data_IF_916827734612
#
_entry.id   IF_916827734612
#
_cell.length_a   1.000
_cell.length_b   1.000
_cell.length_c   1.000
_cell.angle_alpha   90.00
_cell.angle_beta   90.00
_cell.angle_gamma   90.00
#
_symmetry.space_group_name_H-M   'P 1'
#
loop_
_entity.id
_entity.type
_entity.pdbx_description
1 polymer ?
#
# COMPACT_ATOMS: atom_id res chain seq x y z
N UNK A 1 37.05 1.32 43.65
CA UNK A 1 36.75 0.45 42.79
C UNK A 1 36.82 0.50 41.84
N UNK A 2 37.82 -0.35 41.24
CA UNK A 2 38.60 -0.32 39.87
C UNK A 2 38.05 -0.34 38.25
N UNK A 3 38.74 0.30 37.97
CA UNK A 3 38.54 0.99 36.65
C UNK A 3 37.37 -0.32 35.60
N UNK A 4 37.83 -1.59 35.82
CA UNK A 4 37.32 -2.66 35.37
C UNK A 4 35.95 -2.65 35.51
N UNK A 5 35.89 -2.52 37.06
CA UNK A 5 34.28 -2.30 37.31
C UNK A 5 33.01 -1.67 37.20
N UNK A 6 33.76 -0.27 37.01
CA UNK A 6 32.62 1.04 36.36
C UNK A 6 32.86 0.87 34.98
N UNK A 7 33.70 0.44 34.32
CA UNK A 7 33.48 0.15 32.48
C UNK A 7 32.14 -0.93 32.51
N UNK A 8 32.04 -2.10 33.59
CA UNK A 8 30.85 -3.35 33.42
C UNK A 8 29.84 -2.64 34.37
N UNK A 9 30.09 -2.10 34.83
CA UNK A 9 28.46 -1.31 35.21
C UNK A 9 27.93 -0.23 34.29
N UNK A 10 28.89 0.49 33.74
CA UNK A 10 28.61 1.61 32.45
C UNK A 10 27.77 0.60 31.47
N UNK A 11 28.72 -0.14 31.01
CA UNK A 11 27.89 -1.52 29.57
C UNK A 11 26.99 -2.45 30.15
N UNK A 12 26.66 -2.54 31.67
CA UNK A 12 25.06 -2.89 32.03
C UNK A 12 24.24 -2.14 31.99
N UNK A 13 24.68 -0.63 32.49
CA UNK A 13 23.80 0.33 32.38
C UNK A 13 23.46 0.28 30.98
N UNK A 14 24.08 0.47 29.96
CA UNK A 14 23.68 0.72 28.76
C UNK A 14 23.20 0.00 28.35
N UNK A 15 23.17 -1.30 28.77
CA UNK A 15 22.54 -2.80 27.98
C UNK A 15 20.79 -2.50 28.59
N UNK A 16 20.68 -2.10 29.78
CA UNK A 16 19.70 -1.89 30.41
C UNK A 16 18.99 -0.76 29.74
N UNK A 17 19.40 0.27 29.46
CA UNK A 17 18.88 1.44 28.55
C UNK A 17 18.56 0.82 27.53
N UNK A 18 19.55 0.51 26.67
CA UNK A 18 18.57 -0.31 25.24
C UNK A 18 17.62 -1.36 25.39
N UNK A 19 18.23 -2.09 26.75
CA UNK A 19 16.83 -3.39 26.85
C UNK A 19 15.35 -2.71 27.22
N UNK A 20 14.92 -1.20 27.57
CA UNK A 20 13.80 -0.77 27.98
C UNK A 20 13.41 0.13 26.84
N UNK A 21 13.32 -0.11 25.44
CA UNK A 21 12.66 -0.08 24.01
C UNK A 21 11.87 -0.89 24.20
N UNK A 22 12.16 -1.98 24.38
CA UNK A 22 10.87 -3.65 24.15
C UNK A 22 9.65 -2.78 24.20
N UNK A 23 8.53 -2.95 23.49
CA UNK A 23 6.79 -2.96 23.30
C UNK A 23 6.57 -1.98 23.65
N UNK A 24 6.97 -0.70 23.26
CA UNK A 24 5.75 0.69 23.06
C UNK A 24 5.31 -0.02 21.85
N UNK A 25 3.70 -0.46 22.03
CA UNK A 25 2.64 -1.16 20.46
C UNK A 25 3.09 0.14 20.06
N UNK A 26 2.60 -0.14 18.71
CA UNK A 26 2.76 1.04 17.49
C UNK A 26 1.68 1.76 17.64
N UNK A 27 1.86 3.09 17.97
CA UNK A 27 1.19 4.29 18.50
C UNK A 27 0.02 4.13 17.40
N UNK A 28 -1.29 4.80 17.99
CA UNK A 28 -2.49 5.19 17.08
C UNK A 28 -2.41 6.01 16.39
N UNK A 29 -2.69 6.59 15.28
CA UNK A 29 -2.64 6.70 14.32
C UNK A 29 -3.39 8.61 14.52
N UNK A 30 -3.50 9.29 14.85
CA UNK A 30 -4.08 10.42 15.78
C UNK A 30 -4.83 11.08 14.49
N UNK A 31 -6.36 10.80 14.04
CA UNK A 31 -7.28 11.71 13.12
C UNK A 31 -7.81 13.14 14.54
N UNK A 32 -7.35 14.16 14.27
CA UNK A 32 -7.81 15.11 14.77
C UNK A 32 -7.05 16.47 14.50
N UNK A 33 -8.20 17.86 13.90
CA UNK A 33 -7.80 19.36 13.83
C UNK A 33 -8.34 19.75 12.32
N UNK A 34 -8.18 20.41 11.81
CA UNK A 34 -8.20 21.21 10.44
C UNK A 34 -7.16 21.32 9.49
N UNK A 35 -6.31 20.19 10.08
CA UNK A 35 -4.94 19.51 9.59
C UNK A 35 -5.33 18.81 8.14
N UNK A 36 -4.34 18.86 6.77
CA UNK A 36 -4.77 18.03 5.44
C UNK A 36 -3.58 16.73 5.98
N UNK A 37 -3.93 15.74 5.92
CA UNK A 37 -3.19 14.68 6.02
C UNK A 37 -2.24 14.73 4.49
N UNK A 38 -1.05 15.42 4.98
CA UNK A 38 0.04 15.73 3.82
C UNK A 38 1.01 14.17 4.05
N UNK A 39 0.48 13.36 3.08
CA UNK A 39 0.83 12.27 2.43
C UNK A 39 1.89 11.22 3.78
N UNK A 40 0.93 11.12 5.00
CA UNK A 40 1.30 10.69 6.03
C UNK A 40 1.54 9.11 5.62
N UNK A 41 2.95 8.74 5.86
CA UNK A 41 3.40 6.98 5.81
C UNK A 41 2.40 6.60 7.01
N UNK A 42 2.23 5.13 6.70
CA UNK A 42 1.31 3.95 7.39
C UNK A 42 2.03 3.42 8.08
N UNK A 43 3.85 3.36 8.06
CA UNK A 43 4.58 2.24 8.66
C UNK A 43 4.84 2.47 9.77
N UNK A 44 4.99 3.70 10.41
CA UNK A 44 5.22 3.91 11.85
C UNK A 44 4.01 3.54 12.81
N UNK A 45 2.69 3.52 12.44
CA UNK A 45 1.51 3.14 12.79
C UNK A 45 1.35 1.40 12.65
N UNK A 46 1.66 0.74 11.86
CA UNK A 46 1.18 -1.19 11.35
C UNK A 46 2.50 -1.82 12.51
N UNK A 47 1.72 -2.74 12.94
CA UNK A 47 1.73 -3.98 13.34
C UNK A 47 1.76 -5.12 12.57
N UNK A 48 3.15 -6.12 12.46
CA UNK A 48 2.70 -7.30 11.45
C UNK A 48 3.14 -8.22 12.03
N UNK A 49 2.32 -9.37 11.35
CA UNK A 49 1.93 -10.79 11.77
C UNK A 49 2.41 -11.43 10.45
N UNK A 50 3.45 -12.35 10.22
CA UNK A 50 3.30 -13.74 8.99
C UNK A 50 2.79 -14.96 9.04
N UNK A 51 1.95 -15.06 8.05
CA UNK A 51 0.82 -16.15 8.41
C UNK A 51 1.68 -17.28 7.48
N UNK A 52 2.55 -17.85 8.21
CA UNK A 52 3.29 -19.21 7.59
C UNK A 52 2.61 -20.24 6.72
N UNK A 53 1.40 -20.58 7.27
CA UNK A 53 0.10 -21.17 7.03
C UNK A 53 -0.67 -20.83 5.47
N UNK A 54 -0.48 -19.70 5.20
CA UNK A 54 -1.34 -19.25 4.08
C UNK A 54 -2.91 -19.57 3.81
N UNK A 55 -3.34 -19.99 4.81
CA UNK A 55 -4.79 -20.56 5.20
C UNK A 55 -5.70 -19.82 5.95
N UNK A 56 -4.69 -19.11 6.79
CA UNK A 56 -5.82 -18.42 8.06
C UNK A 56 -6.59 -16.98 7.19
N UNK A 57 -8.19 -17.29 7.70
CA UNK A 57 -8.80 -16.29 7.69
C UNK A 57 -9.32 -15.25 8.99
N UNK A 58 -10.10 -14.13 8.52
CA UNK A 58 -10.25 -13.72 9.90
C UNK A 58 -10.75 -13.79 10.95
N UNK A 59 -11.51 -14.41 10.61
CA UNK A 59 -11.87 -15.52 12.23
C UNK A 59 -11.40 -16.46 13.05
N UNK A 60 -10.56 -16.92 11.60
CA UNK A 60 -9.32 -17.50 12.71
C UNK A 60 -8.56 -16.94 13.20
N UNK A 61 -8.01 -15.52 12.83
CA UNK A 61 -7.12 -14.75 13.33
C UNK A 61 -7.83 -14.42 14.79
N UNK A 62 -8.72 -14.02 14.65
CA UNK A 62 -9.35 -13.26 15.72
C UNK A 62 -9.92 -14.38 16.65
N UNK A 63 -9.35 -15.38 16.49
CA UNK A 63 -9.39 -16.51 17.88
C UNK A 63 -8.00 -17.09 18.28
N UNK A 64 -7.25 -17.23 17.37
CA UNK A 64 -5.52 -17.09 17.39
C UNK A 64 -4.95 -15.78 18.32
N UNK A 65 -5.85 -14.81 18.21
CA UNK A 65 -4.89 -13.43 18.41
C UNK A 65 -3.33 -13.58 18.57
N UNK A 66 -2.81 -13.94 17.35
CA UNK A 66 -1.06 -13.55 17.55
C UNK A 66 -0.88 -12.57 18.22
N UNK A 67 0.90 -12.64 17.88
CA UNK A 67 1.12 -11.82 18.44
C UNK A 67 2.16 -10.94 17.35
N UNK A 68 0.84 -9.39 17.16
CA UNK A 68 1.71 -8.43 16.13
C UNK A 68 2.74 -8.28 16.17
N UNK A 69 3.84 -8.17 15.80
CA UNK A 69 5.10 -7.11 15.83
C UNK A 69 4.97 -5.85 15.14
N UNK A 70 6.14 -4.75 15.84
CA UNK A 70 5.96 -3.56 14.86
C UNK A 70 6.63 -3.92 13.67
N UNK A 71 6.14 -2.86 13.14
CA UNK A 71 6.76 -2.83 11.44
C UNK A 71 7.80 -2.47 11.53
N UNK A 72 8.68 -3.36 11.32
CA UNK A 72 10.12 -3.06 11.28
C UNK A 72 11.10 -2.99 8.95
N UNK A 73 10.96 -1.95 8.47
CA UNK A 73 11.16 -2.17 7.37
C UNK A 73 12.85 -2.65 7.22
N UNK A 74 13.49 -3.09 7.83
CA UNK A 74 14.92 -3.09 7.65
C UNK A 74 15.06 -4.79 7.90
N UNK A 75 14.57 -5.28 9.20
CA UNK A 75 14.01 -6.32 9.35
C UNK A 75 13.10 -6.95 7.86
N UNK A 76 12.06 -6.51 7.56
CA UNK A 76 11.38 -7.36 6.77
C UNK A 76 12.04 -6.58 5.07
N UNK A 77 12.83 -6.28 4.95
CA UNK A 77 13.75 -5.96 3.29
C UNK A 77 14.30 -6.87 3.31
N UNK A 78 15.36 -7.65 4.72
CA UNK A 78 16.25 -8.59 4.78
C UNK A 78 15.19 -10.51 4.35
N UNK A 79 14.49 -10.37 4.44
CA UNK A 79 13.43 -11.44 4.51
C UNK A 79 13.04 -11.79 2.80
N UNK A 80 13.15 -10.88 1.81
CA UNK A 80 13.72 -11.36 0.40
C UNK A 80 11.89 -11.48 0.03
N UNK A 81 11.91 -11.89 -1.44
CA UNK A 81 10.99 -12.32 -2.11
C UNK A 81 10.29 -13.30 -0.89
N UNK A 82 9.05 -13.55 -0.44
CA UNK A 82 8.86 -14.57 -0.08
C UNK A 82 7.13 -14.36 -0.73
N UNK A 83 6.73 -15.55 -0.70
CA UNK A 83 4.96 -15.76 -1.22
C UNK A 83 4.62 -15.99 0.15
N UNK A 84 4.18 -14.97 0.96
CA UNK A 84 3.82 -14.98 2.35
C UNK A 84 2.70 -14.63 2.11
N UNK A 85 1.62 -14.96 3.03
CA UNK A 85 0.85 -13.69 3.25
C UNK A 85 0.68 -13.06 4.51
N UNK A 86 0.85 -11.91 4.59
CA UNK A 86 0.70 -11.09 5.53
C UNK A 86 -0.12 -10.57 6.35
N UNK A 87 -0.60 -10.52 7.50
CA UNK A 87 -1.92 -9.77 7.85
C UNK A 87 -1.03 -8.50 8.72
N UNK A 88 -1.35 -7.26 8.45
CA UNK A 88 -1.61 -6.38 9.23
C UNK A 88 -2.28 -5.60 10.26
N UNK A 89 -2.09 -5.21 11.02
CA UNK A 89 -3.10 -4.62 12.21
C UNK A 89 -2.98 -2.48 12.34
N UNK A 90 -3.20 -1.77 12.65
CA UNK A 90 -3.14 -0.80 12.67
C UNK A 90 -4.49 0.08 13.44
N UNK A 91 -4.32 0.77 14.09
CA UNK A 91 -4.86 1.57 14.79
C UNK A 91 -5.10 3.28 14.72
N UNK A 92 -6.38 3.67 14.81
CA UNK A 92 -6.81 5.35 14.44
C UNK A 92 -7.52 5.72 15.51
N UNK A 93 -7.23 6.41 16.13
CA UNK A 93 -8.02 7.36 17.02
C UNK A 93 -8.62 8.69 16.42
N UNK A 94 -9.30 8.68 16.30
CA UNK A 94 -10.66 9.40 15.84
C UNK A 94 -10.69 10.73 17.47
N UNK A 95 -10.24 12.05 17.40
CA UNK A 95 -10.62 12.61 18.56
C UNK A 95 -11.62 13.56 17.96
N UNK A 96 -12.38 14.06 17.11
CA UNK A 96 -13.70 14.41 16.67
C UNK A 96 -14.33 13.95 17.25
N UNK A 97 -15.46 14.62 17.40
CA UNK A 97 -17.09 14.01 17.80
C UNK A 97 -17.46 13.52 16.93
N UNK A 98 -17.34 13.70 15.84
CA UNK A 98 -18.13 13.03 14.27
C UNK A 98 -17.39 11.80 13.87
N UNK A 99 -18.12 11.05 13.55
CA UNK A 99 -17.31 10.38 12.05
C UNK A 99 -16.84 10.35 10.79
N UNK A 100 -15.01 9.90 10.78
CA UNK A 100 -14.51 10.90 9.74
C UNK A 100 -13.94 9.28 8.59
N UNK A 101 -14.44 9.97 7.63
CA UNK A 101 -13.83 9.08 6.45
C UNK A 101 -12.42 9.34 5.72
N UNK A 102 -11.61 8.36 6.33
CA UNK A 102 -9.96 8.55 5.36
C UNK A 102 -10.21 7.60 4.21
N UNK A 103 -8.89 7.56 3.20
CA UNK A 103 -8.45 6.89 2.46
C UNK A 103 -7.19 6.74 2.71
N UNK A 104 -6.88 5.30 3.21
CA UNK A 104 -5.87 4.47 2.95
C UNK A 104 -5.63 4.10 1.06
N UNK A 105 -4.28 4.55 0.46
CA UNK A 105 -3.93 4.19 -0.60
C UNK A 105 -2.70 3.18 -0.48
N UNK A 106 -2.57 2.51 -1.28
CA UNK A 106 -1.60 1.49 -1.83
C UNK A 106 -1.06 2.08 -2.80
N UNK A 107 0.60 2.66 -2.80
CA UNK A 107 1.42 3.00 -3.82
C UNK A 107 1.99 2.08 -4.93
N UNK A 108 1.47 0.72 -4.77
CA UNK A 108 1.71 -0.18 -5.78
C UNK A 108 0.92 -1.65 -6.32
N UNK A 109 1.10 -1.99 -7.05
CA UNK A 109 -0.16 -3.15 -7.40
C UNK A 109 -0.15 -4.73 -6.98
N UNK A 110 -1.23 -4.53 -5.71
CA UNK A 110 -1.28 -5.55 -4.57
C UNK A 110 -2.15 -6.23 -5.52
N UNK A 111 -1.96 -7.92 -5.33
CA UNK A 111 -2.64 -9.22 -6.12
C UNK A 111 -3.73 -9.08 -5.55
N UNK A 112 -3.85 -9.29 -4.08
CA UNK A 112 -5.07 -9.53 -3.37
C UNK A 112 -4.76 -8.58 -1.93
N UNK A 113 -6.06 -7.88 -1.60
CA UNK A 113 -5.91 -6.81 -0.41
C UNK A 113 -7.42 -7.03 -0.15
N UNK A 114 -7.33 -7.97 1.45
CA UNK A 114 -8.42 -7.84 2.02
C UNK A 114 -8.08 -6.71 3.52
N UNK A 115 -9.37 -6.27 3.24
CA UNK A 115 -9.47 -5.42 4.29
C UNK A 115 -10.78 -5.50 5.32
N UNK A 116 -10.30 -5.14 7.04
CA UNK A 116 -11.36 -5.13 7.82
C UNK A 116 -11.54 -4.34 8.72
N UNK A 117 -12.42 -3.94 9.24
CA UNK A 117 -13.07 -3.24 10.38
C UNK A 117 -13.12 -4.06 11.64
N UNK A 118 -12.65 -3.72 12.82
CA UNK A 118 -12.88 -4.44 14.02
C UNK A 118 -13.86 -3.51 14.88
N UNK A 119 -14.76 -4.10 15.60
CA UNK A 119 -15.43 -3.24 16.69
C UNK A 119 -14.58 -3.54 17.69
N UNK A 120 -15.09 -2.61 19.05
CA UNK A 120 -14.71 -2.35 19.90
C UNK A 120 -14.51 -3.68 21.00
N UNK A 121 -15.60 -4.61 20.61
CA UNK A 121 -15.31 -6.43 21.05
C UNK A 121 -14.28 -7.32 20.28
N UNK A 122 -13.44 -6.59 19.44
CA UNK A 122 -12.80 -7.32 18.56
C UNK A 122 -13.22 -8.37 17.73
N UNK A 123 -14.64 -7.70 17.38
CA UNK A 123 -15.20 -8.71 16.12
C UNK A 123 -15.54 -7.83 14.67
N UNK A 124 -15.30 -8.17 13.72
CA UNK A 124 -15.55 -8.01 11.99
C UNK A 124 -16.50 -7.23 12.06
N UNK A 125 -16.43 -6.10 11.71
CA UNK A 125 -18.05 -5.29 11.18
C UNK A 125 -17.46 -5.74 9.66
N UNK A 126 -19.20 -5.68 9.39
CA UNK A 126 -19.74 -6.10 8.27
C UNK A 126 -18.88 -5.46 7.00
N UNK A 127 -18.32 -4.01 7.11
CA UNK A 127 -17.68 -3.21 6.06
C UNK A 127 -16.47 -3.79 5.60
N UNK A 128 -16.20 -5.07 4.83
CA UNK A 128 -15.31 -5.82 4.54
C UNK A 128 -14.77 -4.99 3.47
N UNK A 129 -13.52 -4.57 2.77
CA UNK A 129 -13.20 -4.51 1.59
C UNK A 129 -12.11 -5.15 1.03
N UNK A 130 -12.44 -6.09 -0.47
CA UNK A 130 -11.93 -7.05 -1.28
C UNK A 130 -11.39 -6.38 -2.39
N UNK A 131 -10.75 -5.78 -2.37
CA UNK A 131 -9.54 -5.08 -3.29
C UNK A 131 -8.02 -5.83 -4.01
N UNK A 132 -7.87 -5.62 -5.08
CA UNK A 132 -6.62 -5.90 -5.72
C UNK A 132 -6.33 -5.83 -6.62
N UNK A 133 -5.49 -6.23 -7.50
CA UNK A 133 -4.95 -6.27 -9.27
C UNK A 133 -5.84 -7.31 -10.03
N UNK A 134 -6.04 -8.63 -9.14
CA UNK A 134 -6.65 -9.68 -9.34
C UNK A 134 -8.04 -9.70 -9.57
N UNK A 135 -8.64 -8.80 -8.74
CA UNK A 135 -10.45 -8.73 -8.71
C UNK A 135 -10.69 -6.99 -9.33
N UNK A 136 -11.93 -7.32 -9.66
CA UNK A 136 -12.63 -6.23 -10.33
C UNK A 136 -12.32 -4.46 -9.97
N UNK A 137 -12.28 -3.99 -11.04
CA UNK A 137 -11.81 -2.38 -10.44
C UNK A 137 -13.70 -1.85 -9.91
N UNK A 138 -14.34 -2.59 -10.06
CA UNK A 138 -15.75 -1.93 -9.67
C UNK A 138 -16.36 -2.40 -8.16
N UNK A 139 -15.48 -3.23 -7.69
CA UNK A 139 -15.24 -3.46 -6.43
C UNK A 139 -14.70 -2.18 -5.51
N UNK A 140 -13.86 -1.29 -6.37
CA UNK A 140 -13.05 -0.12 -5.32
C UNK A 140 -14.09 1.11 -5.58
N UNK A 141 -14.65 1.47 -4.43
CA UNK A 141 -15.20 2.95 -4.10
C UNK A 141 -15.15 4.10 -4.64
N UNK A 142 -13.65 4.05 -4.78
CA UNK A 142 -12.99 5.08 -5.42
C UNK A 142 -12.09 4.63 -6.55
N UNK A 143 -12.56 4.84 -7.58
CA UNK A 143 -11.19 4.33 -9.10
C UNK A 143 -10.19 5.25 -8.89
N UNK A 144 -9.30 4.67 -8.65
CA UNK A 144 -7.67 4.69 -8.97
C UNK A 144 -7.09 3.22 -9.44
N UNK A 145 -6.20 3.96 -10.20
CA UNK A 145 -5.20 2.68 -10.66
C UNK A 145 -4.60 1.85 -9.49
N UNK A 146 -4.64 2.16 -8.40
CA UNK A 146 -3.77 1.56 -7.25
C UNK A 146 -5.27 1.23 -6.31
N UNK A 147 -5.11 0.03 -5.12
CA UNK A 147 -6.15 -0.09 -3.96
C UNK A 147 -6.50 1.32 -3.29
N UNK A 148 -7.52 1.50 -3.17
CA UNK A 148 -7.96 2.51 -2.50
C UNK A 148 -8.74 2.00 -1.06
N UNK A 149 -8.87 1.91 0.08
CA UNK A 149 -9.66 1.22 1.07
C UNK A 149 -10.30 2.38 1.63
N UNK A 150 -11.56 2.71 1.41
CA UNK A 150 -12.52 3.79 2.33
C UNK A 150 -12.66 3.58 3.83
N UNK A 151 -12.37 3.94 4.61
CA UNK A 151 -12.27 3.51 5.78
C UNK A 151 -12.81 5.21 6.72
N UNK A 152 -14.05 4.59 7.37
CA UNK A 152 -15.06 4.60 8.46
C UNK A 152 -14.38 4.82 9.75
N UNK A 153 -14.15 5.96 10.11
CA UNK A 153 -13.68 6.08 11.48
C UNK A 153 -14.67 6.53 12.64
N UNK A 154 -14.82 6.14 13.47
CA UNK A 154 -15.85 6.88 14.68
C UNK A 154 -15.01 6.97 15.52
N UNK A 155 -15.81 8.04 16.34
CA UNK A 155 -14.70 8.96 17.04
C UNK A 155 -14.39 8.09 18.37
N UNK A 156 -13.07 7.78 18.63
CA UNK A 156 -12.46 7.14 19.61
C UNK A 156 -11.26 6.44 18.81
N UNK A 157 -11.21 4.91 19.54
CA UNK A 157 -10.29 4.21 18.84
C UNK A 157 -11.13 3.25 18.24
N UNK A 158 -10.36 2.99 16.69
CA UNK A 158 -10.41 2.17 16.22
C UNK A 158 -9.48 1.25 15.64
N UNK A 159 -9.84 -0.38 15.36
CA UNK A 159 -8.31 -0.87 14.82
C UNK A 159 -9.06 -1.72 13.40
N UNK A 160 -8.11 -1.81 12.63
CA UNK A 160 -8.15 -2.32 11.29
C UNK A 160 -7.21 -3.33 11.16
N UNK A 161 -7.70 -4.58 10.20
CA UNK A 161 -6.97 -5.11 9.90
C UNK A 161 -6.93 -5.36 8.60
N UNK A 162 -5.39 -5.68 7.97
CA UNK A 162 -5.59 -5.73 6.45
C UNK A 162 -4.92 -7.30 6.24
N UNK A 163 -5.01 -7.94 5.31
CA UNK A 163 -4.79 -9.10 4.59
C UNK A 163 -4.14 -8.94 3.12
N UNK A 164 -2.67 -9.05 2.91
CA UNK A 164 -2.20 -8.48 1.36
C UNK A 164 -1.41 -10.08 1.57
N UNK A 165 -1.10 -10.33 0.31
CA UNK A 165 -0.10 -11.45 -0.45
C UNK A 165 0.58 -10.26 -0.73
N UNK A 166 2.08 -10.64 -0.07
CA UNK A 166 3.22 -9.54 -0.73
C UNK A 166 3.67 -10.24 -1.73
N UNK A 167 4.88 -9.96 -2.69
CA UNK A 167 5.95 -10.40 -3.92
C UNK A 167 6.87 -9.63 -3.18
N UNK A 168 6.61 -8.26 -3.26
CA UNK A 168 8.23 -7.28 -2.31
C UNK A 168 7.83 -6.46 -0.68
N UNK A 169 8.50 -6.68 -0.08
CA UNK A 169 8.13 -6.52 1.51
C UNK A 169 8.21 -5.04 1.89
N UNK A 170 7.60 -4.06 1.15
CA UNK A 170 7.54 -2.91 0.49
C UNK A 170 6.27 -2.95 1.37
N UNK A 171 5.54 -1.95 2.47
CA UNK A 171 4.49 -1.73 2.82
C UNK A 171 3.66 -0.38 2.40
N UNK A 172 3.44 -0.40 1.18
CA UNK A 172 3.50 1.15 0.95
C UNK A 172 2.30 2.02 0.54
N UNK A 173 1.96 1.81 1.52
CA UNK A 173 0.61 2.83 2.05
C UNK A 173 0.44 3.76 2.83
N UNK A 174 -0.09 4.96 2.50
CA UNK A 174 -0.49 6.34 2.73
C UNK A 174 -2.26 6.74 3.27
N UNK A 175 -2.01 7.54 4.24
CA UNK A 175 -3.31 8.19 4.74
C UNK A 175 -3.61 9.42 3.67
N UNK A 176 -5.02 9.48 3.47
CA UNK A 176 -4.84 10.71 2.67
C UNK A 176 -6.77 10.95 3.36
N UNK A 177 -6.90 12.12 3.13
CA UNK A 177 -8.27 13.32 2.98
C UNK A 177 -8.60 12.66 1.69
N UNK A 178 -10.07 13.01 1.33
CA UNK A 178 -10.61 12.77 0.03
C UNK A 178 -10.25 13.58 -0.83
N UNK A 179 -10.19 14.90 -0.60
CA UNK A 179 -9.72 16.54 -1.30
C UNK A 179 -8.20 15.76 -2.07
N UNK A 180 -7.47 15.59 -0.81
CA UNK A 180 -5.87 15.10 -1.26
C UNK A 180 -5.83 14.09 -2.27
N UNK A 181 -6.70 13.40 -2.25
CA UNK A 181 -6.53 11.62 -3.01
C UNK A 181 -7.15 12.31 -4.44
N UNK A 182 -8.27 12.80 -4.71
CA UNK A 182 -8.38 13.67 -5.64
C UNK A 182 -7.64 14.64 -6.48
N UNK A 183 -6.74 15.60 -5.55
CA UNK A 183 -6.08 16.27 -6.14
C UNK A 183 -4.80 15.57 -6.72
N UNK A 184 -4.22 14.40 -5.88
CA UNK A 184 -2.85 13.80 -6.34
C UNK A 184 -3.33 12.83 -7.34
N UNK A 185 -4.59 12.45 -7.47
CA UNK A 185 -5.19 11.26 -8.55
C UNK A 185 -5.06 12.27 -10.04
N UNK A 186 -5.51 13.30 -9.98
CA UNK A 186 -5.43 14.57 -11.22
C UNK A 186 -3.85 14.79 -11.84
N UNK A 187 -3.19 15.00 -10.71
CA UNK A 187 -1.82 15.38 -10.88
C UNK A 187 -1.52 14.43 -11.85
N UNK A 188 -1.18 12.67 -11.17
CA UNK A 188 -0.74 11.85 -11.49
C UNK A 188 -1.36 11.54 -13.34
N UNK A 189 -2.70 11.40 -13.49
CA UNK A 189 -3.18 11.24 -14.45
C UNK A 189 -2.83 12.37 -15.45
N UNK A 190 -2.43 13.54 -15.24
CA UNK A 190 -1.56 14.34 -16.15
C UNK A 190 0.04 14.16 -16.38
N UNK A 191 0.69 13.79 -15.50
CA UNK A 191 1.65 13.01 -16.00
C UNK A 191 1.74 11.80 -16.71
N UNK A 192 0.78 10.90 -16.37
CA UNK A 192 0.83 9.78 -17.19
C UNK A 192 0.58 10.10 -18.67
N UNK A 193 -0.45 11.26 -18.71
CA UNK A 193 -0.90 11.63 -20.01
C UNK A 193 0.75 12.38 -20.66
N UNK A 194 1.25 12.97 -19.80
CA UNK A 194 2.16 13.29 -20.84
C UNK A 194 3.20 12.40 -21.22
N UNK A 195 3.64 11.45 -20.38
CA UNK A 195 4.69 10.09 -20.89
C UNK A 195 3.79 9.46 -21.50
N UNK A 196 2.87 8.86 -21.94
CA UNK A 196 1.95 8.16 -22.66
C UNK A 196 2.11 8.84 -24.02
N UNK A 197 1.54 10.53 -24.24
CA UNK A 197 1.72 11.19 -25.39
C UNK A 197 2.98 11.62 -25.99
N UNK A 198 4.30 11.96 -25.15
CA UNK A 198 5.82 11.88 -25.66
C UNK A 198 5.59 10.68 -26.39
N UNK A 199 5.30 9.38 -26.40
CA UNK A 199 5.68 8.03 -26.58
C UNK A 199 4.49 7.91 -28.34
N UNK A 200 3.63 8.38 -28.03
CA UNK A 200 2.48 8.04 -28.94
C UNK A 200 3.16 9.58 -30.14
N UNK A 201 3.91 10.26 -30.10
CA UNK A 201 4.51 11.44 -30.61
C UNK A 201 5.61 11.16 -31.26
N UNK A 202 6.36 10.22 -30.41
CA UNK A 202 7.53 9.59 -30.85
C UNK A 202 7.40 8.55 -31.55
N UNK A 203 6.51 7.63 -31.68
CA UNK A 203 5.90 6.61 -33.01
C UNK A 203 5.28 7.18 -33.74
N UNK A 204 4.72 8.22 -34.46
CA UNK A 204 4.30 8.94 -35.20
C UNK A 204 5.29 9.42 -35.82
N UNK A 205 6.30 9.77 -35.29
CA UNK A 205 7.53 10.28 -35.95
C UNK A 205 8.11 9.68 -36.58
N UNK A 206 8.42 8.01 -35.75
CA UNK A 206 8.61 6.98 -36.83
C UNK A 206 7.85 6.57 -37.76
N UNK A 207 6.75 6.55 -37.72
CA UNK A 207 6.15 6.00 -38.78
C UNK A 207 6.39 6.91 -39.89
N UNK A 208 5.87 8.37 -39.81
CA UNK A 208 6.53 9.14 -41.26
C UNK A 208 7.82 8.73 -41.91
N UNK A 209 8.69 9.20 -40.79
CA UNK A 209 10.03 8.63 -41.23
C UNK A 209 10.38 7.71 -42.21
N UNK A 210 9.75 6.32 -41.58
CA UNK A 210 9.59 4.94 -42.33
C UNK A 210 9.39 4.68 -43.56
N UNK A 211 7.61 5.61 -43.49
CA UNK A 211 7.25 5.74 -44.81
C UNK A 211 8.45 6.63 -46.08
N UNK A 212 8.72 7.86 -45.71
CA UNK A 212 9.27 8.86 -46.64
C UNK A 212 10.39 8.21 -47.14
N UNK A 213 11.25 7.15 -45.88
CA UNK A 213 13.18 6.58 -45.92
C UNK A 213 12.83 5.41 -46.28
N UNK A 214 11.66 4.60 -46.59
CA UNK A 214 11.85 3.47 -47.07
C UNK A 214 12.44 2.22 -46.10
N UNK A 215 12.89 2.61 -45.16
CA UNK A 215 13.29 1.64 -44.14
C UNK A 215 12.81 1.09 -43.11
N UNK A 216 12.63 -0.02 -43.17
CA UNK A 216 12.04 -1.25 -42.05
C UNK A 216 12.33 -0.81 -40.78
N UNK A 217 13.72 -0.66 -40.51
CA UNK A 217 14.25 -0.08 -39.08
C UNK A 217 12.94 0.84 -38.39
N UNK A 218 12.59 2.11 -39.10
CA UNK A 218 12.04 2.65 -38.44
C UNK A 218 10.53 1.81 -38.18
N UNK A 219 9.85 1.42 -38.85
CA UNK A 219 8.28 0.45 -38.28
C UNK A 219 8.77 -0.50 -37.22
N UNK A 220 10.25 -1.46 -37.68
CA UNK A 220 10.73 -1.99 -36.21
C UNK A 220 10.37 -1.38 -35.01
N UNK A 221 11.54 -0.21 -35.02
CA UNK A 221 11.35 0.51 -33.90
C UNK A 221 9.79 1.17 -33.39
N UNK A 222 8.72 1.49 -34.26
CA UNK A 222 7.43 1.69 -33.89
C UNK A 222 6.99 0.80 -32.97
N UNK A 223 7.15 -1.05 -33.90
CA UNK A 223 6.65 -1.75 -32.95
C UNK A 223 7.36 -1.86 -31.24
N UNK A 224 8.62 -2.11 -31.28
CA UNK A 224 8.70 -1.84 -29.99
C UNK A 224 8.37 -0.90 -29.14
N UNK A 225 8.27 0.34 -29.48
CA UNK A 225 7.64 1.60 -28.73
C UNK A 225 6.67 1.09 -28.18
N UNK A 226 5.40 0.30 -29.17
CA UNK A 226 4.57 -0.08 -28.56
C UNK A 226 4.04 -1.00 -27.55
N UNK A 227 4.96 -2.11 -27.83
CA UNK A 227 5.39 -3.08 -26.64
C UNK A 227 5.67 -2.55 -25.31
N UNK A 228 6.36 -1.27 -25.42
CA UNK A 228 7.04 -0.61 -24.36
C UNK A 228 6.11 -0.15 -23.78
N UNK A 229 5.14 0.92 -24.54
CA UNK A 229 4.03 1.32 -24.03
C UNK A 229 2.75 0.59 -23.31
N UNK A 230 2.84 -0.73 -24.02
CA UNK A 230 1.65 -1.84 -23.72
C UNK A 230 2.48 -1.98 -22.41
N UNK A 231 3.83 -2.65 -21.82
CA UNK A 231 4.50 -3.04 -20.68
C UNK A 231 4.19 -2.03 -19.54
N UNK A 232 4.36 -0.54 -20.01
CA UNK A 232 4.11 0.48 -18.36
C UNK A 232 2.96 0.72 -18.64
N UNK A 233 1.46 0.36 -19.30
CA UNK A 233 -0.09 0.91 -19.06
C UNK A 233 0.40 -0.55 -18.12
N UNK A 234 0.40 -2.18 -17.88
CA UNK A 234 1.00 -2.54 -17.03
C UNK A 234 1.37 -2.51 -15.30
N UNK A 235 2.31 -2.22 -16.17
CA UNK A 235 3.33 -1.44 -14.73
C UNK A 235 2.98 -0.44 -13.84
N UNK A 236 2.08 0.72 -14.72
CA UNK A 236 2.07 1.72 -13.85
C UNK A 236 0.55 1.78 -13.39
N UNK A 237 -0.43 0.55 -13.60
CA UNK A 237 -1.70 -0.06 -13.48
C UNK A 237 -2.68 0.80 -14.10
N UNK A 238 -2.43 1.82 -15.34
CA UNK A 238 -2.96 2.71 -15.79
C UNK A 238 -4.09 1.64 -16.81
N UNK A 239 -3.59 0.51 -17.60
CA UNK A 239 -3.94 -0.48 -18.33
C UNK A 239 -5.61 -0.92 -17.79
N UNK A 240 -5.40 -1.06 -15.86
CA UNK A 240 -6.72 -1.91 -15.28
C UNK A 240 -8.01 -0.28 -15.33
N UNK A 241 -7.62 0.77 -15.67
CA UNK A 241 -8.11 1.82 -15.45
C UNK A 241 -8.71 2.31 -17.13
N UNK A 242 -8.36 2.20 -17.73
CA UNK A 242 -8.66 2.11 -19.71
C UNK A 242 -9.42 1.38 -20.22
N UNK A 243 -8.94 0.06 -19.99
CA UNK A 243 -9.41 -1.47 -20.57
C UNK A 243 -9.97 -1.86 -19.90
N UNK A 244 -11.09 -1.92 -18.95
CA UNK A 244 -11.71 -2.38 -18.09
C UNK A 244 -12.92 -3.85 -18.69
N UNK A 245 -12.18 -4.86 -17.90
CA UNK A 245 -13.14 -6.30 -17.99
C UNK A 245 -13.61 -6.73 -18.70
N UNK A 246 -13.73 -6.37 -19.92
CA UNK A 246 -14.94 -6.77 -20.87
C UNK A 246 -14.05 -7.85 -21.93
N UNK A 247 -12.78 -8.12 -21.82
CA UNK A 247 -11.86 -8.41 -23.08
C UNK A 247 -10.76 -9.48 -22.24
N UNK A 248 -11.01 -9.53 -20.87
CA UNK A 248 -10.45 -10.12 -19.57
C UNK A 248 -11.25 -12.17 -19.33
N UNK A 249 -12.51 -12.06 -19.76
CA UNK A 249 -13.61 -13.33 -19.57
C UNK A 249 -13.67 -13.87 -21.17
N UNK A 250 -12.98 -13.28 -22.24
CA UNK A 250 -12.94 -14.03 -23.37
C UNK A 250 -11.06 -15.33 -23.59
#
# INVERSE_FOLDING_TARGET
MSKRSFYIMFMLAVWAALASSFAQAAPAFRLGGNGTLNDISAHEYLEVWNDESKTTSIETLLKIDPHFEDYNFEKLKGAGFSNSIYWLRFKVMNTDKAAQTIYLKATDPQQYLDFYSLDADGKTVADSQKLGSFRPISLQRLTYRFPVMEINTKPGLNTYVLRMNILSVTFPYRFWTKNELLEKSRSDQVVLAFLFGSFFIMALYNVLLGITTHSVEYFLYCGYLTLFIVLQLFLTGAGRLYFNESWALL
#
